data_IF_794324819436
#
_entry.id   IF_794324819436
#
_cell.length_a   1.000
_cell.length_b   1.000
_cell.length_c   1.000
_cell.angle_alpha   90.00
_cell.angle_beta   90.00
_cell.angle_gamma   90.00
#
_symmetry.space_group_name_H-M   'P 1'
#
loop_
_entity.id
_entity.type
_entity.pdbx_description
1 polymer ?
#
# COMPACT_ATOMS: atom_id res chain seq x y z
N UNK A 1 31.92 33.72 19.30
CA UNK A 1 32.43 32.15 19.32
C UNK A 1 32.23 32.08 17.86
N UNK A 2 33.48 31.60 16.93
CA UNK A 2 33.51 31.55 15.71
C UNK A 2 32.64 30.42 14.60
N UNK A 3 32.23 30.08 13.85
CA UNK A 3 33.30 30.87 12.00
C UNK A 3 32.30 29.46 11.48
N UNK A 4 31.92 30.04 10.40
CA UNK A 4 31.51 29.86 8.66
C UNK A 4 32.80 28.63 8.36
N UNK A 5 31.75 28.21 7.77
CA UNK A 5 31.96 26.94 6.65
C UNK A 5 30.68 26.71 5.69
N UNK A 6 30.90 27.45 4.12
CA UNK A 6 31.78 27.42 2.84
C UNK A 6 31.19 26.45 2.14
N UNK A 7 30.70 27.06 0.81
CA UNK A 7 30.29 26.18 -0.42
C UNK A 7 31.40 25.62 -0.92
N UNK A 8 31.30 24.87 -1.37
CA UNK A 8 31.95 24.24 -2.76
C UNK A 8 31.31 23.92 -4.16
N UNK A 9 31.26 24.38 -5.04
CA UNK A 9 31.04 23.82 -6.09
C UNK A 9 32.23 23.24 -6.81
N UNK A 10 31.91 22.51 -7.48
CA UNK A 10 32.61 21.77 -8.51
C UNK A 10 32.37 21.29 -10.07
N UNK A 11 32.84 22.63 -11.03
CA UNK A 11 32.90 22.01 -12.25
C UNK A 11 34.13 21.65 -13.13
N UNK A 12 34.04 20.49 -13.73
CA UNK A 12 34.71 20.09 -14.80
C UNK A 12 34.40 19.34 -15.94
N UNK A 13 34.02 19.97 -17.56
CA UNK A 13 35.19 20.25 -18.15
C UNK A 13 35.19 18.75 -19.34
N UNK A 14 34.28 19.01 -20.30
CA UNK A 14 34.83 18.38 -21.79
C UNK A 14 35.60 17.64 -21.63
N UNK A 15 35.04 16.39 -22.70
CA UNK A 15 35.84 16.09 -24.01
C UNK A 15 34.95 15.66 -25.14
N UNK A 16 35.93 16.32 -26.33
CA UNK A 16 35.48 16.46 -27.53
C UNK A 16 36.03 14.95 -28.48
N UNK A 17 35.37 14.23 -28.96
CA UNK A 17 35.84 13.56 -29.94
C UNK A 17 34.40 13.20 -31.24
N UNK A 18 34.22 13.24 -32.11
CA UNK A 18 35.71 13.67 -33.30
C UNK A 18 34.83 12.97 -34.74
N UNK A 19 34.91 13.90 -35.55
CA UNK A 19 34.53 13.91 -37.21
C UNK A 19 34.22 12.34 -37.74
N UNK A 20 33.53 11.60 -38.31
CA UNK A 20 33.68 10.87 -39.51
C UNK A 20 32.32 11.24 -40.41
N UNK A 21 32.89 11.30 -41.67
CA UNK A 21 32.00 11.46 -42.70
C UNK A 21 31.78 10.05 -43.59
N UNK A 22 31.22 9.36 -43.62
CA UNK A 22 30.94 8.58 -44.45
C UNK A 22 29.38 8.80 -45.60
N UNK A 23 29.79 9.00 -46.80
CA UNK A 23 29.19 8.66 -47.90
C UNK A 23 28.22 7.80 -48.08
N UNK A 24 27.09 7.30 -48.20
CA UNK A 24 26.44 7.01 -49.50
C UNK A 24 26.82 5.18 -49.58
N UNK A 25 26.10 4.50 -49.61
CA UNK A 25 24.98 4.21 -50.30
C UNK A 25 24.56 2.48 -50.18
N UNK A 26 22.96 2.40 -50.84
CA UNK A 26 22.09 0.70 -51.08
C UNK A 26 21.71 0.05 -50.28
N UNK A 27 20.04 0.35 -50.14
CA UNK A 27 19.11 -1.15 -50.35
C UNK A 27 19.24 -2.11 -49.90
N UNK A 28 18.05 -1.95 -48.15
CA UNK A 28 17.60 -3.05 -47.86
C UNK A 28 16.94 -3.10 -47.06
N UNK A 29 15.78 -3.49 -48.04
CA UNK A 29 14.30 -3.44 -46.98
C UNK A 29 14.68 -4.69 -46.14
N UNK A 30 13.76 -4.34 -44.54
CA UNK A 30 14.58 -5.59 -43.32
C UNK A 30 14.06 -4.53 -42.12
N UNK A 31 13.08 -5.07 -41.87
CA UNK A 31 12.03 -4.63 -40.39
C UNK A 31 11.98 -3.62 -39.79
N UNK A 32 11.39 -2.80 -40.06
CA UNK A 32 10.87 -1.59 -38.94
C UNK A 32 10.33 -2.56 -37.49
N UNK A 33 11.61 -2.56 -36.68
CA UNK A 33 11.88 -3.06 -35.42
C UNK A 33 10.99 -1.46 -34.84
N UNK A 34 9.82 -2.05 -34.23
CA UNK A 34 9.25 -0.75 -33.60
C UNK A 34 10.04 -0.84 -32.37
N UNK A 35 10.31 -0.48 -31.89
CA UNK A 35 11.14 -0.45 -30.40
C UNK A 35 9.78 0.26 -29.92
N UNK A 36 9.38 -0.79 -29.07
CA UNK A 36 8.20 -0.53 -28.25
C UNK A 36 8.68 0.55 -27.08
N UNK A 37 7.98 1.33 -26.42
CA UNK A 37 8.89 2.69 -25.98
C UNK A 37 8.68 1.88 -24.76
N UNK A 38 9.73 1.80 -23.75
CA UNK A 38 10.17 0.80 -22.35
C UNK A 38 9.30 2.01 -21.70
N UNK A 39 8.25 1.36 -20.84
CA UNK A 39 7.37 1.95 -20.01
C UNK A 39 8.02 2.26 -18.89
N UNK A 40 8.03 3.44 -18.40
CA UNK A 40 9.12 3.18 -17.16
C UNK A 40 8.59 2.22 -16.16
N UNK A 41 9.42 1.33 -15.37
CA UNK A 41 8.64 0.50 -14.54
C UNK A 41 9.03 1.25 -13.24
N UNK A 42 7.82 2.02 -12.69
CA UNK A 42 8.04 2.59 -11.46
C UNK A 42 8.85 1.57 -10.08
N UNK A 43 9.92 2.32 -9.48
CA UNK A 43 10.45 1.15 -8.90
C UNK A 43 9.11 1.00 -7.88
N UNK A 44 9.61 -0.38 -7.43
CA UNK A 44 8.85 -1.29 -6.19
C UNK A 44 8.86 -1.01 -5.43
N UNK A 45 7.94 -0.73 -4.65
CA UNK A 45 8.22 0.09 -3.01
C UNK A 45 8.37 -1.08 -1.90
N UNK A 46 9.73 -0.92 -1.48
CA UNK A 46 10.43 -1.54 -0.36
C UNK A 46 9.74 -1.50 1.04
N UNK A 47 9.52 -2.76 1.32
CA UNK A 47 8.58 -2.82 2.43
C UNK A 47 9.86 -2.10 3.58
N UNK A 48 9.08 -0.99 4.27
CA UNK A 48 9.57 -0.75 5.68
C UNK A 48 8.95 -1.23 6.71
N UNK A 49 9.73 -2.36 7.75
CA UNK A 49 8.98 -2.16 8.82
C UNK A 49 8.95 -1.22 10.05
N UNK A 50 8.91 0.04 9.61
CA UNK A 50 8.36 1.08 10.37
C UNK A 50 7.34 0.28 11.34
N UNK A 51 6.45 0.41 11.01
CA UNK A 51 4.90 0.37 11.35
C UNK A 51 4.15 -0.77 11.59
N UNK A 52 4.87 -2.15 11.80
CA UNK A 52 4.13 -3.14 11.85
C UNK A 52 4.28 -4.28 10.25
N UNK A 53 3.50 -4.93 10.90
CA UNK A 53 4.48 -6.48 10.01
C UNK A 53 3.67 -6.62 8.72
N UNK A 54 2.64 -6.10 8.41
CA UNK A 54 2.01 -5.50 6.37
C UNK A 54 2.59 -4.03 5.92
N UNK A 55 2.25 -4.32 4.75
CA UNK A 55 2.74 -2.50 3.91
C UNK A 55 1.52 -2.74 2.71
N UNK A 56 1.63 -1.92 2.53
CA UNK A 56 -0.01 -0.97 1.38
C UNK A 56 0.54 -1.38 0.27
N UNK A 57 -0.03 -2.14 -0.63
CA UNK A 57 -0.04 -2.56 -2.08
C UNK A 57 -0.44 -0.91 -2.94
N UNK A 58 0.10 -0.71 -4.16
CA UNK A 58 -0.72 0.54 -4.80
C UNK A 58 -2.33 -0.07 -5.52
N UNK A 59 -3.20 0.38 -4.62
CA UNK A 59 -4.23 0.08 -5.01
C UNK A 59 -5.19 0.98 -5.55
N UNK A 60 -6.57 1.02 -6.25
CA UNK A 60 -7.86 2.21 -6.65
C UNK A 60 -7.79 3.07 -5.21
N UNK A 61 -7.46 2.51 -4.21
CA UNK A 61 -7.49 2.67 -2.76
C UNK A 61 -6.61 3.68 -1.95
N UNK A 62 -6.13 5.28 -1.81
CA UNK A 62 -5.58 5.81 -0.93
C UNK A 62 -5.65 5.37 0.42
N UNK A 63 -4.37 4.29 0.80
CA UNK A 63 -4.24 4.41 2.50
C UNK A 63 -3.16 5.26 3.45
N UNK A 64 -3.66 6.13 4.12
CA UNK A 64 -2.89 6.63 4.75
C UNK A 64 -2.75 6.62 6.24
N UNK A 65 -1.31 6.73 6.48
CA UNK A 65 -1.12 6.25 8.13
C UNK A 65 -1.21 7.83 8.68
N UNK A 66 -2.41 7.57 10.24
CA UNK A 66 -1.67 8.65 11.44
C UNK A 66 -1.61 8.11 12.44
N UNK A 67 -0.79 8.49 13.23
CA UNK A 67 -0.08 8.13 14.20
C UNK A 67 -1.24 8.76 15.46
N UNK A 68 -2.39 7.87 16.08
CA UNK A 68 -2.65 8.32 17.44
C UNK A 68 -1.95 8.26 18.76
N UNK A 69 -1.92 9.75 19.32
CA UNK A 69 -1.28 9.44 20.74
C UNK A 69 -1.71 9.14 21.95
N UNK A 70 -3.44 9.09 21.54
CA UNK A 70 -4.78 9.35 22.75
C UNK A 70 -5.45 7.65 22.85
N UNK A 71 -5.05 6.43 21.84
CA UNK A 71 -5.28 5.54 21.45
C UNK A 71 -3.74 4.52 22.11
N UNK A 72 -3.45 4.03 22.20
CA UNK A 72 -2.32 2.77 21.74
C UNK A 72 -2.78 2.10 20.79
N UNK A 73 -2.85 2.02 19.71
CA UNK A 73 -3.29 1.74 18.87
C UNK A 73 -2.80 2.88 17.51
N UNK A 74 -2.63 2.15 16.52
CA UNK A 74 -2.36 3.23 15.10
C UNK A 74 -3.28 2.88 14.55
N UNK A 75 -3.93 4.39 13.48
CA UNK A 75 -4.58 4.35 12.61
C UNK A 75 -4.37 4.67 11.19
N UNK A 76 -4.74 3.70 10.01
CA UNK A 76 -4.96 3.83 8.80
C UNK A 76 -6.54 4.36 8.36
N UNK A 77 -5.89 5.17 7.29
CA UNK A 77 -7.45 5.50 6.57
C UNK A 77 -7.66 5.00 5.20
N UNK A 78 -8.40 4.22 4.95
CA UNK A 78 -8.70 3.80 3.59
C UNK A 78 -9.71 4.52 2.39
N UNK A 79 -9.13 5.47 1.68
CA UNK A 79 -10.32 6.18 1.09
C UNK A 79 -10.34 6.01 -0.65
N UNK A 80 -11.84 5.98 -1.23
CA UNK A 80 -11.08 5.68 -2.48
C UNK A 80 -12.64 6.36 -3.01
N UNK A 81 -12.18 6.68 -4.31
CA UNK A 81 -12.74 7.70 -5.40
C UNK A 81 -14.43 7.70 -5.55
N UNK A 82 -15.25 6.56 -5.46
CA UNK A 82 -16.08 6.04 -5.42
C UNK A 82 -16.97 6.18 -4.01
N UNK A 83 -16.47 6.18 -3.01
CA UNK A 83 -16.50 6.66 -1.10
C UNK A 83 -17.13 7.89 -0.95
N UNK A 84 -16.91 8.89 -1.94
CA UNK A 84 -17.86 10.12 -1.83
C UNK A 84 -17.08 10.95 -0.51
N UNK A 85 -16.04 10.73 -0.39
CA UNK A 85 -15.20 10.81 1.23
C UNK A 85 -15.55 10.34 2.16
N UNK A 86 -16.25 9.23 2.03
CA UNK A 86 -16.37 8.29 3.74
C UNK A 86 -15.66 6.97 3.49
N UNK A 87 -14.11 7.73 4.10
CA UNK A 87 -13.15 6.83 4.14
C UNK A 87 -13.93 5.93 5.25
N UNK A 88 -13.17 4.68 4.98
CA UNK A 88 -13.37 3.19 6.24
C UNK A 88 -11.51 3.16 6.69
N UNK A 89 -11.82 3.32 8.41
CA UNK A 89 -10.83 2.96 9.12
C UNK A 89 -10.08 2.23 9.92
N UNK A 90 -8.74 1.52 9.55
CA UNK A 90 -8.14 0.52 10.06
C UNK A 90 -7.70 1.27 11.87
N UNK A 91 -8.35 0.37 12.66
CA UNK A 91 -7.37 0.57 13.76
C UNK A 91 -6.60 -0.22 14.11
N UNK A 92 -5.01 -0.25 14.58
CA UNK A 92 -4.37 -1.74 14.35
C UNK A 92 -3.65 -1.45 16.24
N UNK A 93 -3.80 -2.46 16.63
CA UNK A 93 -3.05 -2.56 18.08
C UNK A 93 -1.46 -2.87 18.17
N UNK A 94 -1.25 -2.03 19.45
CA UNK A 94 0.04 -2.84 19.47
C UNK A 94 1.07 -3.64 19.44
N UNK A 95 0.06 -4.80 19.69
CA UNK A 95 0.81 -6.20 19.49
C UNK A 95 1.34 -6.36 18.22
N UNK A 96 0.68 -6.12 16.45
CA UNK A 96 1.25 -6.01 15.16
C UNK A 96 2.71 -5.83 15.17
N UNK A 97 3.49 -5.30 16.04
CA UNK A 97 4.54 -4.72 15.58
C UNK A 97 6.08 -6.17 15.22
N UNK A 98 5.83 -7.29 16.29
CA UNK A 98 6.82 -8.27 16.07
C UNK A 98 6.25 -9.79 15.81
N UNK A 99 5.06 -9.96 14.89
CA UNK A 99 4.46 -10.60 14.35
C UNK A 99 4.38 -10.78 12.83
N UNK A 100 5.11 -11.41 11.64
CA UNK A 100 4.74 -11.14 10.54
C UNK A 100 3.19 -11.67 10.02
N UNK A 101 2.88 -10.98 9.60
CA UNK A 101 1.28 -11.17 8.88
C UNK A 101 1.49 -12.11 7.90
N UNK A 102 0.36 -13.18 7.50
CA UNK A 102 0.59 -14.13 6.75
C UNK A 102 -0.54 -14.44 5.83
N UNK A 103 -1.82 -14.29 6.63
CA UNK A 103 -3.15 -14.66 6.20
C UNK A 103 -3.85 -12.98 6.24
N UNK A 104 -5.16 -13.07 5.63
CA UNK A 104 -6.14 -12.19 6.19
C UNK A 104 -7.37 -12.72 6.23
N UNK A 105 -8.12 -13.04 7.62
CA UNK A 105 -8.80 -13.53 7.96
C UNK A 105 -9.88 -12.46 8.95
N UNK A 106 -11.15 -12.44 8.09
CA UNK A 106 -12.61 -11.77 8.85
C UNK A 106 -12.75 -12.75 10.15
N UNK A 107 -12.78 -12.11 11.43
CA UNK A 107 -12.94 -12.66 12.65
C UNK A 107 -13.99 -11.97 13.20
N UNK A 108 -14.70 -12.96 13.27
CA UNK A 108 -16.54 -11.95 14.35
C UNK A 108 -17.47 -11.96 13.26
N UNK A 109 -18.51 -11.22 13.87
CA UNK A 109 -19.90 -10.98 13.44
C UNK A 109 -19.98 -9.54 13.13
N UNK A 110 -20.29 -8.87 11.94
CA UNK A 110 -19.74 -7.18 12.13
C UNK A 110 -20.62 -6.49 13.09
N UNK A 111 -20.52 -5.77 13.48
CA UNK A 111 -21.27 -5.13 14.69
C UNK A 111 -21.22 -3.23 14.36
N UNK A 112 -22.54 -2.42 14.95
CA UNK A 112 -22.85 -1.18 14.91
C UNK A 112 -21.82 -0.81 16.31
N UNK A 113 -20.85 0.39 15.89
CA UNK A 113 -20.06 0.98 16.86
C UNK A 113 -20.20 2.55 16.59
N UNK A 114 -20.24 3.16 18.13
CA UNK A 114 -19.54 4.52 18.16
C UNK A 114 -18.56 5.16 18.38
N UNK A 115 -17.57 5.75 17.21
CA UNK A 115 -16.75 6.53 16.95
C UNK A 115 -16.03 7.57 16.81
N UNK A 116 -15.41 8.31 17.63
CA UNK A 116 -15.40 9.78 17.46
C UNK A 116 -16.78 10.19 17.09
N UNK A 117 -17.86 10.18 17.88
CA UNK A 117 -19.38 10.71 17.35
C UNK A 117 -20.03 10.44 16.84
N UNK A 118 -19.37 9.52 15.68
CA UNK A 118 -19.96 8.82 14.37
C UNK A 118 -20.63 7.54 14.54
N UNK A 119 -21.09 6.47 13.74
CA UNK A 119 -21.74 5.43 13.78
C UNK A 119 -20.98 4.83 12.48
N UNK A 120 -20.70 3.34 12.93
CA UNK A 120 -19.36 2.98 11.94
C UNK A 120 -20.03 1.09 11.96
N UNK A 121 -20.05 0.47 10.96
CA UNK A 121 -19.85 -0.98 10.88
C UNK A 121 -18.23 -1.43 11.30
N UNK A 122 -18.17 -2.18 12.40
CA UNK A 122 -16.78 -2.47 12.99
C UNK A 122 -16.76 -4.37 12.84
N UNK A 123 -15.40 -4.30 12.05
CA UNK A 123 -15.33 -6.46 11.92
C UNK A 123 -14.17 -6.37 12.39
N UNK A 124 -13.71 -7.34 13.10
CA UNK A 124 -12.08 -7.59 13.55
C UNK A 124 -11.28 -8.40 12.07
N UNK A 125 -10.12 -8.17 11.94
CA UNK A 125 -9.51 -8.70 10.47
C UNK A 125 -7.85 -9.35 11.09
N UNK A 126 -8.18 -10.63 11.08
CA UNK A 126 -6.94 -10.97 11.92
C UNK A 126 -5.78 -11.48 10.49
N UNK A 127 -4.52 -10.82 10.55
CA UNK A 127 -3.68 -10.62 9.78
C UNK A 127 -2.82 -12.06 10.19
N UNK A 128 -2.17 -12.56 10.89
CA UNK A 128 -1.70 -13.86 11.24
C UNK A 128 -2.32 -14.92 11.90
N UNK A 129 -1.93 -16.11 11.36
CA UNK A 129 -2.60 -17.62 11.68
C UNK A 129 -2.71 -17.53 13.17
N UNK A 130 -1.45 -16.90 14.12
CA UNK A 130 -1.29 -17.29 15.57
C UNK A 130 -2.32 -16.50 15.95
N UNK A 131 -3.14 -15.92 15.67
CA UNK A 131 -4.01 -14.72 16.22
C UNK A 131 -3.36 -13.36 16.75
N UNK A 132 -2.08 -13.18 16.64
CA UNK A 132 -1.82 -11.79 17.57
C UNK A 132 -1.73 -10.88 17.00
N UNK A 133 -1.68 -10.64 15.81
CA UNK A 133 -2.23 -9.24 14.89
C UNK A 133 -3.55 -9.72 14.71
N UNK A 134 -4.62 -8.75 15.34
CA UNK A 134 -5.52 -8.31 15.33
C UNK A 134 -6.03 -6.79 14.67
N UNK A 135 -6.82 -6.39 13.67
CA UNK A 135 -7.12 -5.06 13.53
C UNK A 135 -8.36 -4.86 13.54
N UNK A 136 -9.01 -3.73 13.79
CA UNK A 136 -10.69 -3.90 13.68
C UNK A 136 -10.73 -2.27 12.66
N UNK A 137 -11.65 -3.02 11.66
CA UNK A 137 -11.81 -2.39 10.00
C UNK A 137 -13.31 -1.88 10.85
N UNK A 138 -13.33 -0.56 10.77
CA UNK A 138 -14.33 0.52 11.14
C UNK A 138 -14.72 1.26 9.31
N UNK A 139 -15.89 0.28 8.69
CA UNK A 139 -16.75 0.89 7.72
C UNK A 139 -18.05 1.83 8.28
N UNK A 140 -18.19 3.15 7.22
CA UNK A 140 -19.26 3.82 7.01
C UNK A 140 -20.69 3.13 7.63
N UNK A 141 -21.45 3.13 7.70
CA UNK A 141 -22.77 2.46 7.98
C UNK A 141 -23.55 2.90 6.67
N UNK A 142 -23.23 3.94 5.82
CA UNK A 142 -23.87 4.11 4.23
C UNK A 142 -23.61 3.19 3.48
N UNK A 143 -24.85 2.95 2.60
CA UNK A 143 -24.58 1.66 1.41
C UNK A 143 -23.03 2.34 0.51
N UNK A 144 -22.51 3.53 0.85
CA UNK A 144 -21.58 3.70 -0.60
C UNK A 144 -20.24 3.36 0.04
N UNK A 145 -19.99 3.30 1.39
CA UNK A 145 -18.93 2.67 2.71
C UNK A 145 -19.03 0.87 2.66
N UNK A 146 -19.70 0.04 2.16
CA UNK A 146 -19.97 -1.06 2.01
C UNK A 146 -18.93 -1.72 2.86
N UNK A 147 -19.26 -2.45 4.00
CA UNK A 147 -18.01 -3.17 5.47
C UNK A 147 -17.17 -4.17 4.16
N UNK A 148 -18.21 -5.03 3.08
CA UNK A 148 -17.46 -5.58 2.19
C UNK A 148 -16.34 -5.38 1.07
N UNK A 149 -17.36 -3.78 0.75
CA UNK A 149 -16.10 -3.61 -0.30
C UNK A 149 -14.54 -2.80 0.49
N UNK A 150 -14.70 -2.91 1.92
CA UNK A 150 -13.27 -2.19 2.58
C UNK A 150 -12.89 -3.70 2.63
N UNK A 151 -13.47 -4.09 3.03
CA UNK A 151 -12.58 -5.56 3.45
C UNK A 151 -12.13 -6.09 2.55
N UNK A 152 -12.71 -6.17 0.81
CA UNK A 152 -12.25 -6.41 -0.32
C UNK A 152 -10.99 -5.81 -0.63
N UNK A 153 -11.00 -4.54 -0.47
CA UNK A 153 -9.68 -3.62 -0.66
C UNK A 153 -8.74 -3.79 0.07
N UNK A 154 -8.64 -4.40 1.73
CA UNK A 154 -7.66 -4.41 2.28
C UNK A 154 -7.01 -5.98 2.09
N UNK A 155 -8.10 -7.05 1.39
CA UNK A 155 -7.53 -8.31 0.99
C UNK A 155 -6.52 -8.31 -0.28
N UNK A 156 -7.12 -7.15 -0.96
CA UNK A 156 -6.43 -6.42 -2.53
C UNK A 156 -5.30 -5.75 -2.22
N UNK A 157 -5.49 -4.56 -1.03
CA UNK A 157 -4.52 -3.82 -1.19
C UNK A 157 -3.19 -4.04 -0.19
N UNK A 158 -3.52 -4.93 0.44
CA UNK A 158 -2.53 -5.19 2.24
C UNK A 158 -1.67 -6.40 1.51
N UNK A 159 -0.54 -6.53 1.68
CA UNK A 159 0.60 -7.49 1.65
C UNK A 159 1.54 -7.81 2.98
N UNK A 160 1.97 -9.08 3.25
CA UNK A 160 2.79 -9.30 3.91
C UNK A 160 4.03 -8.26 3.83
N UNK A 161 4.53 -7.73 5.14
CA UNK A 161 6.15 -6.99 5.26
C UNK A 161 7.81 -7.94 5.47
N UNK A 162 8.60 -7.65 4.52
CA UNK A 162 9.24 -7.95 4.36
C UNK A 162 10.38 -7.24 4.41
N UNK A 163 11.23 -6.73 5.39
CA UNK A 163 12.72 -6.06 5.45
C UNK A 163 13.63 -6.09 4.09
N UNK A 164 13.60 -5.19 3.03
CA UNK A 164 14.70 -5.08 2.26
C UNK A 164 13.71 -5.87 1.40
N UNK A 165 12.79 -6.62 1.34
CA UNK A 165 11.88 -6.78 -0.09
C UNK A 165 11.10 -6.32 -0.41
N UNK A 166 10.09 -6.53 -2.20
CA UNK A 166 9.36 -5.50 -2.40
C UNK A 166 7.71 -6.04 -2.14
N UNK A 167 7.41 -5.05 -1.29
CA UNK A 167 5.63 -5.58 -0.83
C UNK A 167 5.14 -6.68 -1.95
N UNK A 168 4.96 -6.22 -3.14
CA UNK A 168 4.89 -7.00 -4.24
C UNK A 168 4.85 -8.62 -4.24
N UNK A 169 5.94 -8.76 -3.72
CA UNK A 169 6.37 -10.04 -3.37
C UNK A 169 5.05 -11.27 -2.64
N UNK A 170 4.81 -10.49 -1.65
CA UNK A 170 4.02 -11.50 -0.92
C UNK A 170 2.87 -11.21 -0.30
N UNK A 171 1.77 -11.15 -1.34
CA UNK A 171 0.49 -11.01 -1.42
C UNK A 171 -0.05 -12.15 -0.39
N UNK A 172 -1.15 -11.63 0.20
CA UNK A 172 -2.06 -12.96 0.81
C UNK A 172 -2.64 -13.40 0.21
N UNK A 173 -2.56 -14.84 -0.09
CA UNK A 173 -3.12 -15.97 -1.14
C UNK A 173 -4.60 -15.36 -0.77
N UNK A 174 -5.53 -15.22 -1.70
CA UNK A 174 -6.71 -14.95 -1.55
C UNK A 174 -7.32 -16.35 -1.33
N UNK A 175 -7.79 -16.47 0.21
CA UNK A 175 -8.68 -17.17 0.94
C UNK A 175 -9.15 -16.37 2.08
N UNK A 176 -10.81 -15.24 1.46
CA UNK A 176 -11.30 -15.14 2.20
C UNK A 176 -11.55 -16.02 2.12
N UNK A 177 -11.98 -16.63 3.71
CA UNK A 177 -13.16 -17.34 4.19
C UNK A 177 -13.74 -16.91 5.33
N UNK A 178 -15.09 -16.51 4.63
CA UNK A 178 -16.26 -15.75 5.51
C UNK A 178 -17.81 -15.26 4.58
N UNK A 179 -18.07 -16.25 4.26
CA UNK A 179 -19.66 -16.19 3.89
C UNK A 179 -20.48 -15.32 4.95
N UNK A 180 -20.43 -14.27 4.43
CA UNK A 180 -21.38 -13.72 5.01
C UNK A 180 -23.02 -13.91 4.57
N UNK A 181 -23.28 -14.79 5.39
CA UNK A 181 -24.50 -15.84 5.69
C UNK A 181 -25.64 -14.52 5.39
N UNK A 182 -26.54 -14.55 4.19
CA UNK A 182 -27.45 -13.60 3.90
C UNK A 182 -28.94 -14.33 4.94
N UNK A 183 -28.73 -12.76 6.08
CA UNK A 183 -30.64 -13.14 6.91
C UNK A 183 -31.02 -12.29 6.27
N UNK A 184 -32.09 -13.48 5.62
CA UNK A 184 -32.74 -13.15 4.96
C UNK A 184 -34.46 -13.31 6.28
#
# INVERSE_FOLDING_TARGET
>A
MNAVQRMFAASATLMVCGFADVRAQDGGQGAQRSASPLVPIAPSRKCQITHGAWCVLGSDAQITFSPRSDLASYQWTISASDWRSEPAIILEGTLCSDAKADSIEIVGTPKKVTFEGKSWREVDIQLTRDGKCRLRLLAPTSDRAPLDAAVSMLSTGLAACFEGQPCEAHRFGQKVYGAFGSVH
#
